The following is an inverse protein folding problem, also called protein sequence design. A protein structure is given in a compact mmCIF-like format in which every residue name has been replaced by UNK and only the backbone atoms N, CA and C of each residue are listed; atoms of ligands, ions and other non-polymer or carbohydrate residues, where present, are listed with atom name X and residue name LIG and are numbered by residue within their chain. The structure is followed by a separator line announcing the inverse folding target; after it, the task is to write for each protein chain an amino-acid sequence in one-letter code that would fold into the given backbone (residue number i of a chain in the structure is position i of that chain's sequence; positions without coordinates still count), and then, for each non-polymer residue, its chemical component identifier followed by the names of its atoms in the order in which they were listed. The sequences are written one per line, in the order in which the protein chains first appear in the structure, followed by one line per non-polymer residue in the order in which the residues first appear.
data_IF_289696662967
#
_entry.id   IF_289696662967
#
_cell.length_a   1.000
_cell.length_b   1.000
_cell.length_c   1.000
_cell.angle_alpha   90.00
_cell.angle_beta   90.00
_cell.angle_gamma   90.00
#
_symmetry.space_group_name_H-M   'P 1'
#
loop_
_entity.id
_entity.type
_entity.pdbx_description
1 polymer ?
#
# COMPACT_ATOMS: atom_id res chain seq x y z
N UNK A 1 26.52 -16.54 -23.59
CA UNK A 1 25.55 -15.28 -22.57
C UNK A 1 25.58 -14.07 -22.67
N UNK A 2 24.11 -13.85 -22.98
CA UNK A 2 23.62 -12.30 -23.62
C UNK A 2 24.10 -10.88 -22.94
N UNK A 3 24.79 -10.22 -24.26
CA UNK A 3 25.15 -8.88 -23.82
C UNK A 3 24.62 -7.82 -22.94
N UNK A 4 24.27 -7.62 -21.66
CA UNK A 4 23.46 -6.81 -21.34
C UNK A 4 23.23 -5.27 -21.73
N UNK A 5 22.52 -4.57 -22.57
CA UNK A 5 22.87 -3.80 -23.07
C UNK A 5 22.33 -2.67 -21.94
N UNK A 6 23.28 -1.28 -22.41
CA UNK A 6 23.46 -0.24 -21.52
C UNK A 6 22.13 0.59 -21.16
N UNK A 7 21.62 0.52 -22.54
CA UNK A 7 20.06 0.92 -23.12
C UNK A 7 19.31 0.10 -22.41
N UNK A 8 19.42 -1.17 -22.28
CA UNK A 8 18.20 -1.91 -21.49
C UNK A 8 18.56 -1.29 -19.70
N UNK A 9 19.45 -1.80 -19.39
CA UNK A 9 19.57 -0.98 -18.00
C UNK A 9 19.01 0.30 -18.13
N UNK A 10 19.68 1.38 -18.31
CA UNK A 10 19.02 2.56 -18.11
C UNK A 10 17.43 2.67 -18.42
N UNK A 11 17.03 2.05 -19.66
CA UNK A 11 15.14 1.84 -19.80
C UNK A 11 14.38 1.45 -18.12
N UNK A 12 15.37 0.13 -17.82
CA UNK A 12 14.76 -0.22 -16.73
C UNK A 12 14.74 0.62 -15.18
N UNK A 13 16.04 1.34 -15.13
CA UNK A 13 16.06 2.06 -13.98
C UNK A 13 14.72 3.18 -14.06
N UNK A 14 14.72 3.75 -15.70
CA UNK A 14 14.03 5.04 -15.59
C UNK A 14 12.38 4.50 -15.40
N UNK A 15 12.06 3.12 -15.61
CA UNK A 15 10.55 2.76 -15.76
C UNK A 15 10.80 2.54 -13.90
N UNK A 16 11.76 1.86 -13.43
CA UNK A 16 11.38 1.73 -11.51
C UNK A 16 11.34 2.86 -11.48
N UNK A 17 11.93 4.29 -11.70
CA UNK A 17 11.88 5.62 -10.83
C UNK A 17 10.88 5.74 -11.66
N UNK A 18 9.86 5.54 -12.71
CA UNK A 18 8.88 6.37 -12.99
C UNK A 18 7.66 5.40 -12.14
N UNK A 19 7.94 4.58 -11.69
CA UNK A 19 7.04 3.47 -10.78
C UNK A 19 6.72 3.78 -9.47
N UNK A 20 8.44 3.85 -8.73
CA UNK A 20 8.07 4.51 -7.56
C UNK A 20 7.76 5.67 -7.22
N UNK A 21 7.53 7.18 -8.54
CA UNK A 21 7.39 7.58 -7.73
C UNK A 21 5.71 8.12 -7.88
N UNK A 22 5.07 7.01 -9.32
CA UNK A 22 3.71 7.13 -9.27
C UNK A 22 2.99 6.50 -7.46
N UNK A 23 3.89 5.50 -7.27
CA UNK A 23 3.30 4.89 -6.12
C UNK A 23 3.67 6.08 -4.63
N UNK A 24 4.42 6.71 -4.93
CA UNK A 24 4.58 7.78 -3.90
C UNK A 24 3.06 8.57 -3.92
N UNK A 25 3.28 9.10 -4.94
CA UNK A 25 2.29 9.90 -5.50
C UNK A 25 0.87 9.34 -4.83
N UNK A 26 0.37 7.84 -4.99
CA UNK A 26 -1.20 7.14 -4.76
C UNK A 26 -0.62 7.01 -2.86
N UNK A 27 0.52 6.68 -2.54
CA UNK A 27 0.58 7.20 -1.41
C UNK A 27 0.09 8.59 -0.51
N UNK A 28 0.51 9.61 -1.09
CA UNK A 28 -0.31 10.69 -0.85
C UNK A 28 -1.53 10.69 -0.89
N UNK A 29 -2.30 10.55 -1.62
CA UNK A 29 -3.69 10.33 -2.28
C UNK A 29 -4.50 9.82 -0.88
N UNK A 30 -3.95 8.34 -0.44
CA UNK A 30 -4.50 7.94 0.35
C UNK A 30 -4.42 8.26 1.85
N UNK A 31 -2.99 9.27 2.25
CA UNK A 31 -2.82 9.62 3.47
C UNK A 31 -3.84 10.66 3.45
N UNK A 32 -4.42 11.67 2.48
CA UNK A 32 -5.70 12.67 2.23
C UNK A 32 -6.70 12.08 2.00
N UNK A 33 -6.75 11.55 1.91
CA UNK A 33 -8.44 9.52 1.81
C UNK A 33 -8.87 9.38 3.14
N UNK A 34 -7.56 8.96 4.19
CA UNK A 34 -7.85 8.36 5.33
C UNK A 34 -7.87 9.82 6.18
N UNK A 35 -7.30 10.92 5.91
CA UNK A 35 -7.60 12.24 7.27
C UNK A 35 -8.93 12.30 6.63
N UNK A 36 -9.60 12.51 5.44
CA UNK A 36 -11.03 12.86 5.21
C UNK A 36 -11.69 11.98 5.59
N UNK A 37 -11.18 10.71 5.57
CA UNK A 37 -12.52 9.78 6.34
C UNK A 37 -12.56 9.90 7.76
N UNK A 38 -11.52 9.86 8.31
CA UNK A 38 -11.50 10.10 10.49
C UNK A 38 -11.69 11.48 10.49
N UNK A 39 -12.10 12.29 9.73
CA UNK A 39 -12.74 13.90 10.51
C UNK A 39 -14.41 13.44 9.52
N UNK A 40 -14.65 12.55 8.38
CA UNK A 40 -16.22 12.86 7.98
C UNK A 40 -17.09 11.71 8.92
N UNK A 41 -16.10 10.80 9.53
CA UNK A 41 -16.22 9.64 9.91
C UNK A 41 -16.55 10.07 11.36
N UNK A 42 -16.15 11.61 12.33
CA UNK A 42 -16.28 11.89 13.43
C UNK A 42 -17.45 12.77 13.14
N UNK A 43 -18.31 13.14 11.92
CA UNK A 43 -19.27 14.14 11.82
C UNK A 43 -20.28 13.14 11.29
N UNK A 44 -20.25 12.03 10.83
CA UNK A 44 -21.46 11.32 10.17
C UNK A 44 -21.20 9.96 11.25
N UNK A 45 -22.79 9.71 11.72
CA UNK A 45 -22.76 8.46 12.15
C UNK A 45 -22.84 7.26 11.37
N UNK A 46 -21.70 6.62 10.55
CA UNK A 46 -21.56 5.30 9.41
C UNK A 46 -21.77 4.00 10.31
N UNK A 47 -22.10 3.63 9.58
CA UNK A 47 -22.97 1.80 9.99
C UNK A 47 -21.40 1.22 10.10
N UNK A 48 -20.91 0.37 11.66
CA UNK A 48 -20.30 -0.21 11.42
C UNK A 48 -19.69 -1.19 10.64
N UNK A 49 -20.83 -1.72 9.22
CA UNK A 49 -20.43 -2.59 8.10
C UNK A 49 -19.95 -1.22 6.96
N UNK A 50 -20.66 -0.07 6.90
CA UNK A 50 -20.10 0.55 6.29
C UNK A 50 -18.93 1.39 6.51
N UNK A 51 -18.03 1.47 7.74
CA UNK A 51 -17.06 1.80 8.05
C UNK A 51 -16.02 0.30 8.12
N UNK A 52 -16.30 -0.96 8.26
CA UNK A 52 -15.48 -2.11 7.89
C UNK A 52 -15.07 -1.84 6.47
N UNK A 53 -16.05 -2.01 5.16
CA UNK A 53 -15.83 -1.89 3.90
C UNK A 53 -14.97 -0.66 3.30
N UNK A 54 -15.36 0.28 3.89
CA UNK A 54 -14.38 1.68 3.51
C UNK A 54 -12.72 1.44 4.35
N UNK A 55 -12.58 0.92 4.72
CA UNK A 55 -11.65 0.70 5.58
C UNK A 55 -10.63 -0.35 5.41
N UNK A 56 -10.98 -1.52 5.12
CA UNK A 56 -11.24 -2.65 4.59
C UNK A 56 -10.41 -2.09 2.75
N UNK A 57 -10.80 -1.17 2.37
CA UNK A 57 -10.70 -0.64 0.92
C UNK A 57 -9.23 0.09 0.64
N UNK A 58 -9.33 0.57 1.92
CA UNK A 58 -7.74 1.82 2.20
C UNK A 58 -6.90 1.04 2.39
N UNK A 59 -7.26 0.15 3.22
CA UNK A 59 -5.95 -0.91 3.98
C UNK A 59 -5.16 -1.73 2.51
N UNK A 60 -6.30 -2.20 1.81
CA UNK A 60 -5.82 -2.94 0.42
C UNK A 60 -5.13 -2.36 -0.77
N UNK A 61 -5.11 -0.42 -0.31
CA UNK A 61 -4.97 -0.15 -1.70
C UNK A 61 -3.16 0.66 -0.71
N UNK A 62 -3.12 0.68 0.48
CA UNK A 62 -2.40 1.08 1.65
C UNK A 62 -0.96 0.33 1.29
N UNK A 63 -1.30 -1.47 1.61
CA UNK A 63 -0.45 -2.59 0.95
C UNK A 63 -0.35 -2.97 0.05
N UNK A 64 -0.43 -2.86 -0.99
CA UNK A 64 -0.64 -2.70 -2.30
C UNK A 64 0.58 -1.34 -2.89
N UNK A 65 0.52 -0.31 -2.75
CA UNK A 65 1.29 0.84 -2.69
C UNK A 65 2.68 0.68 -2.06
N UNK A 66 2.59 0.11 -0.69
CA UNK A 66 3.82 -0.36 -0.10
C UNK A 66 4.60 -1.69 -0.66
N UNK A 67 4.27 -2.65 -1.11
CA UNK A 67 4.63 -3.36 -2.27
C UNK A 67 5.33 -3.19 -3.51
N UNK A 68 4.47 -2.38 -4.06
CA UNK A 68 5.18 -1.99 -5.12
C UNK A 68 6.13 -1.06 -4.82
N UNK A 69 6.16 -0.24 -3.94
CA UNK A 69 7.29 1.16 -3.31
C UNK A 69 8.55 -0.14 -3.50
N UNK A 70 8.20 -0.73 -2.48
CA UNK A 70 9.51 -1.67 -2.25
C UNK A 70 10.12 -2.67 -3.35
N UNK A 71 9.11 -3.12 -4.04
CA UNK A 71 9.58 -4.12 -5.47
C UNK A 71 10.47 -3.30 -6.53
N UNK A 72 9.81 -1.98 -6.92
CA UNK A 72 10.25 -0.94 -7.60
C UNK A 72 11.85 -0.24 -7.40
N UNK A 73 12.27 -0.45 -6.21
CA UNK A 73 13.07 -0.05 -5.51
C UNK A 73 14.00 -0.72 -5.33
N UNK A 74 14.09 -1.85 -4.98
CA UNK A 74 14.69 -3.46 -5.22
C UNK A 74 15.47 -3.45 -6.51
N UNK A 75 13.97 -3.58 -7.58
CA UNK A 75 14.58 -3.26 -9.05
C UNK A 75 15.51 -2.18 -9.20
N UNK A 76 15.47 -1.39 -9.02
CA UNK A 76 16.11 0.03 -8.94
C UNK A 76 17.35 -0.22 -8.49
N UNK A 77 17.78 -0.55 -7.43
CA UNK A 77 18.70 -0.87 -6.57
C UNK A 77 19.62 -2.06 -7.25
N UNK A 78 18.91 -2.83 -7.34
CA UNK A 78 19.97 -4.54 -8.08
C UNK A 78 20.26 -3.94 -9.91
N UNK A 79 19.08 -3.13 -10.56
CA UNK A 79 20.01 -2.74 -12.25
C UNK A 79 20.82 -1.55 -11.95
N UNK A 80 21.00 -0.60 -10.76
CA UNK A 80 21.66 0.41 -10.46
C UNK A 80 22.95 -0.02 -10.00
N UNK A 81 22.85 -1.53 -9.39
CA UNK A 81 24.28 -1.59 -8.83
C UNK A 81 24.70 -2.94 -10.47
N UNK A 82 24.07 -3.40 -11.05
CA UNK A 82 24.73 -4.33 -12.44
C UNK A 82 24.96 -2.94 -13.57
N UNK A 83 24.69 -1.60 -13.46
CA UNK A 83 24.96 -0.97 -14.33
C UNK A 83 26.22 -0.30 -13.83
N UNK A 84 26.63 -0.17 -12.28
CA UNK A 84 27.88 0.34 -12.00
C UNK A 84 29.19 -0.73 -11.81
N UNK A 85 28.41 -2.17 -12.09
CA UNK A 85 29.76 -3.11 -12.11
C UNK A 85 29.99 -3.08 -13.79
N UNK A 86 29.05 -3.01 -14.89
CA UNK A 86 29.30 -2.87 -16.12
C UNK A 86 29.94 -1.47 -16.55
N UNK A 87 29.86 -0.63 -15.66
CA UNK A 87 30.84 0.62 -16.09
C UNK A 87 32.04 0.31 -15.41
N UNK A 88 32.68 -0.71 -14.44
CA UNK A 88 33.61 -0.56 -13.69
C UNK A 88 34.69 -1.41 -14.64
N UNK A 89 33.63 -2.92 -15.09
CA UNK A 89 34.71 -3.45 -16.35
C UNK A 89 34.64 -2.78 -17.38
N UNK A 90 34.30 -1.72 -17.90
CA UNK A 90 34.23 -1.03 -19.10
C UNK A 90 33.35 -1.33 -20.14
N UNK A 91 32.52 -1.98 -20.11
CA UNK A 91 31.46 -2.46 -20.86
C UNK A 91 30.23 -1.02 -21.18
N UNK A 92 30.25 -0.08 -19.81
CA UNK A 92 29.59 0.99 -20.32
C UNK A 92 30.63 2.11 -19.74
N UNK A 93 30.39 3.18 -20.84
CA UNK A 93 31.82 4.33 -20.32
C UNK A 93 31.46 4.90 -19.23
N UNK A 94 32.00 5.48 -18.92
CA UNK A 94 31.74 6.13 -16.97
C UNK A 94 30.99 8.00 -17.78
N UNK A 95 31.48 8.26 -18.93
CA UNK A 95 30.84 9.51 -19.44
C UNK A 95 29.39 9.11 -19.65
N UNK A 96 28.77 7.65 -20.53
CA UNK A 96 27.46 7.66 -20.27
C UNK A 96 26.61 7.41 -19.25
N UNK A 97 27.11 6.99 -18.09
CA UNK A 97 27.07 6.76 -16.57
C UNK A 97 26.71 7.99 -16.19
N UNK A 98 27.64 9.38 -16.15
CA UNK A 98 27.25 10.25 -15.66
C UNK A 98 26.39 11.49 -16.38
N UNK A 99 26.21 11.33 -17.81
CA UNK A 99 25.00 11.93 -18.77
C UNK A 99 23.87 11.47 -17.78
N UNK A 100 23.24 10.18 -17.45
CA UNK A 100 22.38 9.12 -17.36
C UNK A 100 21.83 9.62 -16.15
N UNK A 101 22.86 10.27 -15.05
CA UNK A 101 22.51 10.33 -13.33
C UNK A 101 22.19 12.27 -13.37
N UNK A 102 22.87 12.99 -14.44
CA UNK A 102 22.66 14.23 -14.59
C UNK A 102 21.41 14.27 -15.29
N UNK A 103 20.86 14.01 -16.22
CA UNK A 103 19.09 13.64 -16.97
C UNK A 103 18.28 12.94 -15.94
N UNK A 104 18.83 12.30 -14.68
CA UNK A 104 18.13 11.87 -13.66
C UNK A 104 18.11 12.30 -12.40
N UNK A 105 18.98 13.55 -12.28
CA UNK A 105 19.31 14.04 -11.17
C UNK A 105 18.16 14.15 -9.98
N UNK A 106 16.70 14.96 -10.54
CA UNK A 106 16.05 15.27 -9.99
C UNK A 106 15.00 13.85 -9.31
N UNK A 107 15.25 13.12 -10.11
CA UNK A 107 14.79 11.49 -9.71
C UNK A 107 15.16 10.76 -8.81
N UNK A 108 16.59 10.68 -8.97
CA UNK A 108 17.78 10.08 -8.12
C UNK A 108 18.25 10.44 -6.72
N UNK A 109 18.47 12.20 -6.56
CA UNK A 109 18.41 12.71 -5.66
C UNK A 109 17.46 12.59 -4.41
N UNK A 110 17.56 12.44 -3.63
CA UNK A 110 16.63 12.50 -2.45
C UNK A 110 15.77 11.02 -2.63
N UNK A 111 15.86 10.03 -3.11
CA UNK A 111 15.10 8.82 -3.94
C UNK A 111 14.79 7.87 -2.43
N UNK A 112 15.66 7.74 -2.22
CA UNK A 112 15.91 7.12 -1.02
C UNK A 112 15.41 7.39 0.50
N UNK A 113 15.40 8.82 0.97
CA UNK A 113 14.87 9.50 1.78
C UNK A 113 13.56 9.37 1.52
N UNK A 114 12.51 9.83 0.43
CA UNK A 114 11.60 10.08 0.09
C UNK A 114 10.89 8.47 0.32
N UNK A 115 11.57 7.48 -0.23
CA UNK A 115 10.49 6.26 -0.29
C UNK A 115 11.07 5.93 0.99
N UNK A 116 11.82 5.87 2.14
CA UNK A 116 11.94 5.38 3.66
C UNK A 116 11.09 6.53 4.56
N UNK A 117 10.77 7.86 4.08
CA UNK A 117 9.39 8.93 4.23
C UNK A 117 8.17 8.32 3.94
N UNK A 118 8.07 8.24 2.98
CA UNK A 118 6.44 7.41 2.53
C UNK A 118 6.63 5.88 3.19
N UNK A 119 7.32 5.15 3.03
CA UNK A 119 6.74 4.06 3.82
C UNK A 119 6.49 3.97 5.04
N UNK A 120 7.09 4.57 6.06
CA UNK A 120 6.90 5.22 7.41
C UNK A 120 5.37 5.62 7.65
N UNK A 121 5.28 6.49 6.68
CA UNK A 121 4.02 6.97 6.36
C UNK A 121 3.04 5.29 6.32
N UNK A 122 3.54 4.91 5.10
CA UNK A 122 2.41 3.18 5.23
C UNK A 122 2.57 2.73 6.04
N UNK A 123 2.95 2.30 6.25
CA UNK A 123 3.14 1.71 7.48
C UNK A 123 2.25 1.95 8.95
N UNK A 124 2.42 3.41 9.36
CA UNK A 124 1.61 4.30 10.17
C UNK A 124 0.24 3.79 9.86
N UNK A 125 0.00 4.58 8.58
CA UNK A 125 -1.63 4.07 8.43
C UNK A 125 -2.50 2.71 8.18
N UNK A 126 -1.21 1.72 8.20
CA UNK A 126 -2.16 0.68 7.79
C UNK A 126 -2.32 0.10 9.27
N UNK A 127 -1.81 0.51 9.78
CA UNK A 127 -1.83 0.32 12.00
C UNK A 127 -3.29 1.04 12.14
N UNK A 128 -2.87 2.24 12.11
CA UNK A 128 -4.45 3.14 12.05
C UNK A 128 -5.46 2.32 11.73
N UNK A 129 -5.50 2.03 10.40
CA UNK A 129 -6.77 1.36 9.74
C UNK A 129 -7.24 -0.14 9.94
N UNK A 130 -5.88 -0.53 10.32
CA UNK A 130 -5.97 -2.00 11.12
C UNK A 130 -7.10 -2.11 12.60
N UNK A 131 -6.33 -1.01 13.17
CA UNK A 131 -7.26 -0.35 14.69
C UNK A 131 -8.95 -0.07 14.31
N UNK A 132 -9.06 0.97 13.43
CA UNK A 132 -10.25 1.12 12.98
C UNK A 132 -11.40 -0.05 12.47
N UNK A 133 -10.53 -1.44 11.53
CA UNK A 133 -11.42 -2.16 11.56
C UNK A 133 -11.95 -2.98 13.00
N UNK A 134 -10.72 -3.27 13.58
CA UNK A 134 -11.04 -3.91 14.87
C UNK A 134 -12.22 -3.21 16.01
N UNK A 135 -11.83 -1.86 15.96
CA UNK A 135 -13.13 -0.84 16.65
C UNK A 135 -14.81 -1.30 16.20
N UNK A 136 -14.67 -1.12 14.81
CA UNK A 136 -15.59 -1.45 14.35
C UNK A 136 -16.56 -2.57 13.83
N UNK A 137 -15.18 -3.99 13.67
CA UNK A 137 -15.58 -5.13 14.21
C UNK A 137 -16.34 -4.92 15.62
N UNK A 138 -16.03 -5.21 16.91
CA UNK A 138 -16.14 -4.60 18.00
C UNK A 138 -17.61 -3.85 18.41
N UNK A 139 -17.72 -3.09 17.56
CA UNK A 139 -19.51 -2.11 17.38
C UNK A 139 -19.53 -2.96 16.76
N UNK A 140 -20.03 -3.45 15.85
CA UNK A 140 -20.67 -4.94 15.01
C UNK A 140 -21.08 -6.12 15.81
N UNK A 141 -20.11 -6.59 16.80
CA UNK A 141 -20.70 -7.82 17.05
C UNK A 141 -21.41 -7.50 18.44
N UNK A 142 -21.52 -5.91 18.99
CA UNK A 142 -22.00 -5.78 20.31
C UNK A 142 -23.70 -5.28 20.02
N UNK A 143 -23.81 -5.09 18.63
CA UNK A 143 -25.36 -5.00 17.87
C UNK A 143 -25.86 -5.77 17.21
N UNK A 144 -24.81 -6.91 17.33
CA UNK A 144 -25.96 -8.29 17.39
C UNK A 144 -27.01 -8.28 18.28
N UNK A 145 -28.53 -8.77 17.73
CA UNK A 145 -29.65 -9.29 18.96
C UNK A 145 -29.23 -10.43 19.02
N UNK A 146 -29.21 -11.01 20.43
CA UNK A 146 -29.30 -12.24 20.75
C UNK A 146 -29.87 -12.79 20.13
N UNK A 147 -30.09 -14.31 19.32
CA UNK A 147 -30.55 -15.16 18.71
C UNK A 147 -32.00 -15.28 19.60
N UNK A 148 -32.69 -14.94 19.49
CA UNK A 148 -34.13 -15.27 20.28
C UNK A 148 -34.05 -17.21 20.56
N UNK A 149 -33.94 -17.88 21.33
CA UNK A 149 -33.52 -19.09 22.22
C UNK A 149 -35.20 -19.62 21.24
N UNK A 150 -34.92 -20.68 20.48
CA UNK A 150 -35.72 -21.19 19.84
C UNK A 150 -37.16 -22.11 21.20
N UNK A 151 -37.92 -21.12 21.31
CA UNK A 151 -39.46 -21.54 21.94
C UNK A 151 -39.81 -22.82 21.83
N UNK A 152 -39.54 -23.89 23.19
CA UNK A 152 -39.95 -24.94 23.53
C UNK A 152 -41.39 -24.77 23.10
N UNK A 153 -42.16 -25.15 21.90
CA UNK A 153 -43.36 -25.44 22.38
C UNK A 153 -44.09 -26.68 22.16
N UNK A 154 -44.13 -26.45 24.08
CA UNK A 154 -44.99 -27.76 24.72
C UNK A 154 -46.15 -27.54 24.43
N UNK A 155 -46.85 -28.51 23.76
CA UNK A 155 -47.99 -28.74 23.41
C UNK A 155 -48.69 -29.35 24.20
N UNK A 156 -49.91 -28.45 24.62
CA UNK A 156 -51.24 -28.93 25.56
C UNK A 156 -51.97 -29.99 24.73
N UNK A 157 -51.44 -31.23 24.59
CA UNK A 157 -52.73 -31.95 23.92
C UNK A 157 -53.70 -32.77 25.33
N UNK A 158 -54.87 -31.68 26.25
CA UNK A 158 -56.22 -32.16 26.35
C UNK A 158 -56.79 -33.08 25.56
N UNK A 159 -56.67 -34.45 25.34
CA UNK A 159 -57.54 -35.26 24.88
C UNK A 159 -58.61 -36.06 25.37
N UNK A 160 -59.60 -35.87 25.84
CA UNK A 160 -60.94 -36.15 26.50
C UNK A 160 -61.27 -37.63 26.26
N UNK A 161 -61.49 -38.67 26.96
CA UNK A 161 -62.31 -39.89 26.82
C UNK A 161 -62.34 -40.88 28.23
#
# INVERSE_FOLDING_TARGET
MEEISADDLEINMTTSLHEIKQHLKMARTLDSQLNHHLLSTTEKQLSGGELMLYASRLLRTAEYAKEKILWYTQRYMLVNSIFRMTTEIGRVSEKRKEQWYEDKEHGTNQLSSKVACELKILDRHIADIEEEINIAGKKWLQKKPKTPQPHQHIQHCNGES
#
